data_IF_051442797611
#
_entry.id   IF_051442797611
#
_cell.length_a   1.000
_cell.length_b   1.000
_cell.length_c   1.000
_cell.angle_alpha   90.00
_cell.angle_beta   90.00
_cell.angle_gamma   90.00
#
_symmetry.space_group_name_H-M   'P 1'
#
loop_
_entity.id
_entity.type
_entity.pdbx_description
1 polymer ?
#
# COMPACT_ATOMS: atom_id res chain seq x y z
N UNK A 1 -20.55 -1.19 -5.45
CA UNK A 1 -19.72 -2.10 -5.56
C UNK A 1 -18.58 -2.31 -3.69
N UNK A 2 -18.43 -2.94 -3.29
CA UNK A 2 -17.62 -2.55 -2.15
C UNK A 2 -16.25 -2.78 -2.46
N UNK A 3 -15.44 -1.55 -1.69
CA UNK A 3 -13.54 -1.35 -2.21
C UNK A 3 -13.02 -2.98 -1.64
N UNK A 4 -12.46 -3.27 -2.35
CA UNK A 4 -11.56 -4.56 -1.84
C UNK A 4 -9.99 -4.25 -1.91
N UNK A 5 -10.20 -4.36 -0.64
CA UNK A 5 -8.43 -4.00 -0.43
C UNK A 5 -7.47 -5.17 -0.26
N UNK A 6 -6.38 -5.49 -0.72
CA UNK A 6 -5.50 -6.82 -0.01
C UNK A 6 -4.51 -6.36 0.82
N UNK A 7 -4.25 -7.05 1.73
CA UNK A 7 -3.32 -6.38 2.61
C UNK A 7 -2.38 -7.56 3.28
N UNK A 8 -1.12 -7.72 2.59
CA UNK A 8 0.22 -7.92 2.55
C UNK A 8 1.10 -8.12 3.70
N UNK A 9 0.77 -8.21 4.56
CA UNK A 9 1.97 -7.86 5.83
C UNK A 9 2.26 -9.68 6.54
N UNK A 10 3.55 -10.08 6.99
CA UNK A 10 3.79 -11.12 7.61
C UNK A 10 3.23 -11.37 8.72
N UNK A 11 3.27 -10.15 9.56
CA UNK A 11 2.31 -9.98 11.04
C UNK A 11 0.76 -10.43 10.67
N UNK A 12 0.23 -11.11 11.38
CA UNK A 12 -1.32 -11.47 11.58
C UNK A 12 -2.00 -10.43 12.88
N UNK A 13 -1.13 -9.55 13.89
CA UNK A 13 -1.80 -9.18 14.04
C UNK A 13 -2.11 -7.47 13.66
N UNK A 14 -1.00 -7.60 12.35
CA UNK A 14 -1.13 -5.82 11.65
C UNK A 14 -2.40 -6.47 10.17
N UNK A 15 -2.72 -7.73 10.18
CA UNK A 15 -3.57 -8.30 9.13
C UNK A 15 -4.73 -7.88 9.57
N UNK A 16 -4.88 -8.20 11.07
CA UNK A 16 -6.00 -8.62 11.91
C UNK A 16 -7.01 -6.74 12.34
N UNK A 17 -5.93 -6.36 12.42
CA UNK A 17 -6.23 -4.57 12.84
C UNK A 17 -6.91 -4.35 11.46
N UNK A 18 -6.36 -4.16 10.11
CA UNK A 18 -6.53 -3.62 8.81
C UNK A 18 -7.80 -4.46 9.00
N UNK A 19 -7.71 -5.58 8.58
CA UNK A 19 -9.47 -6.43 8.32
C UNK A 19 -10.67 -5.65 9.03
N UNK A 20 -10.11 -5.64 10.39
CA UNK A 20 -10.97 -5.31 11.32
C UNK A 20 -11.63 -3.85 11.17
N UNK A 21 -11.16 -2.82 10.79
CA UNK A 21 -11.21 -1.41 10.33
C UNK A 21 -11.80 -1.22 9.44
N UNK A 22 -10.77 -1.93 8.15
CA UNK A 22 -11.60 -1.82 6.93
C UNK A 22 -12.90 -2.50 6.49
N UNK A 23 -13.57 -3.84 7.26
CA UNK A 23 -14.32 -3.93 6.87
C UNK A 23 -15.78 -4.03 7.61
N UNK A 24 -15.37 -2.95 8.87
CA UNK A 24 -16.17 -1.92 9.13
C UNK A 24 -16.90 -0.90 8.66
N UNK A 25 -16.10 -0.50 7.47
CA UNK A 25 -16.19 0.62 7.03
C UNK A 25 -16.82 -0.08 5.84
N UNK A 26 -17.21 -1.57 5.26
CA UNK A 26 -17.93 -1.76 4.22
C UNK A 26 -17.35 -2.14 3.03
N UNK A 27 -15.65 -2.69 3.63
CA UNK A 27 -14.78 -2.94 2.32
C UNK A 27 -14.39 -4.14 2.56
N UNK A 28 -14.22 -5.08 1.49
CA UNK A 28 -14.12 -6.71 1.85
C UNK A 28 -12.36 -6.62 1.10
N UNK A 29 -11.81 -7.31 2.51
CA UNK A 29 -10.62 -7.39 2.92
C UNK A 29 -9.98 -9.06 2.21
N UNK A 30 -8.78 -9.02 1.62
CA UNK A 30 -8.35 -9.99 1.25
C UNK A 30 -6.86 -10.24 1.60
N UNK A 31 -6.21 -11.13 2.50
CA UNK A 31 -4.63 -11.41 3.11
C UNK A 31 -4.02 -11.97 2.56
N UNK A 32 -2.56 -11.88 2.71
CA UNK A 32 -1.47 -12.81 2.57
C UNK A 32 -0.47 -12.76 3.34
N UNK A 33 0.06 -13.51 3.69
CA UNK A 33 1.36 -13.37 5.10
C UNK A 33 2.19 -13.32 4.02
N UNK A 34 2.48 -13.41 3.04
CA UNK A 34 4.41 -13.53 2.63
C UNK A 34 3.89 -12.65 1.26
N UNK A 35 4.86 -12.39 0.32
CA UNK A 35 5.42 -11.86 -1.14
C UNK A 35 4.73 -12.59 -1.97
N UNK A 36 5.12 -13.89 -2.09
CA UNK A 36 4.57 -14.75 -3.10
C UNK A 36 3.39 -14.84 -3.49
N UNK A 37 2.51 -15.24 -2.16
CA UNK A 37 1.17 -14.89 -2.42
C UNK A 37 0.27 -14.15 -2.12
N UNK A 38 0.93 -12.82 -2.30
CA UNK A 38 0.28 -11.33 -2.15
C UNK A 38 0.48 -11.00 -3.96
N UNK A 39 1.53 -11.56 -4.53
CA UNK A 39 1.75 -11.61 -6.15
C UNK A 39 0.51 -12.10 -6.45
N UNK A 40 0.48 -13.48 -5.65
CA UNK A 40 -0.32 -14.48 -6.93
C UNK A 40 -1.88 -13.76 -6.42
N UNK A 41 -2.60 -13.80 -5.44
CA UNK A 41 -3.84 -13.08 -5.16
C UNK A 41 -3.74 -12.25 -5.78
N UNK A 42 -2.94 -10.71 -5.73
CA UNK A 42 -3.17 -9.32 -6.74
C UNK A 42 -3.91 -9.96 -7.98
N UNK A 43 -2.88 -11.27 -8.98
CA UNK A 43 -3.01 -11.37 -10.05
C UNK A 43 -4.52 -12.52 -10.12
N UNK A 44 -4.96 -13.13 -9.49
CA UNK A 44 -6.12 -13.64 -9.36
C UNK A 44 -7.30 -12.67 -9.02
N UNK A 45 -7.18 -12.12 -8.17
CA UNK A 45 -8.59 -11.27 -7.67
C UNK A 45 -8.26 -9.57 -8.03
N UNK A 46 -7.30 -8.74 -8.83
CA UNK A 46 -7.37 -7.72 -8.84
C UNK A 46 -8.29 -6.79 -8.25
N UNK A 47 -7.37 -6.57 -7.02
CA UNK A 47 -8.21 -5.50 -5.81
C UNK A 47 -7.70 -4.61 -6.39
N UNK A 48 -8.44 -2.92 -5.39
CA UNK A 48 -8.62 -1.91 -5.78
C UNK A 48 -7.24 -1.07 -5.46
N UNK A 49 -6.80 -1.95 -4.45
CA UNK A 49 -6.02 -1.20 -3.25
C UNK A 49 -4.88 -2.13 -3.18
N UNK A 50 -3.41 -2.28 -2.33
CA UNK A 50 -2.85 -3.17 -2.14
C UNK A 50 -1.97 -2.48 -0.82
N UNK A 51 -2.50 -2.72 0.39
CA UNK A 51 -1.67 -2.30 1.52
C UNK A 51 -0.41 -2.94 1.49
N UNK A 52 1.07 -2.97 1.56
CA UNK A 52 2.17 -3.78 1.44
C UNK A 52 2.74 -2.86 2.32
N UNK A 53 3.21 -3.99 3.43
CA UNK A 53 4.30 -4.02 3.79
C UNK A 53 5.97 -4.61 3.38
N UNK A 54 6.25 -3.14 3.60
CA UNK A 54 8.00 -3.60 3.14
C UNK A 54 8.82 -4.52 3.57
N UNK A 55 9.27 -4.77 5.22
CA UNK A 55 9.49 -5.39 5.80
C UNK A 55 9.50 -6.91 5.54
N UNK A 56 9.32 -7.83 4.93
CA UNK A 56 9.19 -9.24 5.04
C UNK A 56 9.92 -10.45 4.58
N UNK A 57 10.13 -11.62 5.05
CA UNK A 57 10.96 -12.34 5.10
C UNK A 57 11.09 -12.84 3.52
N UNK A 58 11.90 -13.21 3.06
CA UNK A 58 12.02 -13.86 1.70
C UNK A 58 11.77 -12.63 0.24
N UNK A 59 10.82 -12.80 -0.25
CA UNK A 59 10.05 -12.12 -0.94
C UNK A 59 9.98 -10.54 -0.12
N UNK A 60 10.68 -9.56 -0.03
CA UNK A 60 10.29 -8.43 0.36
C UNK A 60 9.71 -7.41 -0.59
N UNK A 61 8.86 -6.51 0.42
CA UNK A 61 7.64 -5.66 0.03
C UNK A 61 8.28 -4.63 -1.53
N UNK A 62 9.30 -4.39 -1.82
CA UNK A 62 10.00 -4.06 -2.95
C UNK A 62 10.21 -4.54 -4.08
N UNK A 63 10.29 -6.09 -3.59
CA UNK A 63 10.45 -6.61 -4.85
C UNK A 63 9.22 -7.06 -5.31
N UNK A 64 8.29 -6.83 -4.26
CA UNK A 64 6.74 -7.62 -5.04
C UNK A 64 6.02 -6.30 -5.61
N UNK A 65 6.53 -4.88 -5.17
CA UNK A 65 5.69 -3.49 -5.81
C UNK A 65 6.72 -3.35 -7.29
N UNK A 66 7.71 -4.54 -7.50
CA UNK A 66 8.65 -4.32 -8.74
C UNK A 66 7.82 -5.05 -9.43
N UNK A 67 7.15 -6.17 -9.20
CA UNK A 67 6.67 -7.91 -9.84
C UNK A 67 5.18 -7.33 -10.19
N UNK A 68 4.69 -6.19 -9.46
CA UNK A 68 3.37 -6.15 -9.75
C UNK A 68 3.60 -4.63 -10.65
N UNK A 69 4.35 -3.84 -10.95
CA UNK A 69 4.55 -3.32 -11.85
C UNK A 69 4.71 -3.70 -13.21
N UNK A 70 5.26 -4.86 -13.03
CA UNK A 70 5.76 -5.02 -14.74
C UNK A 70 4.82 -6.00 -15.30
N UNK A 71 3.86 -6.47 -14.36
CA UNK A 71 2.78 -7.13 -15.19
C UNK A 71 1.59 -6.28 -15.67
N UNK A 72 0.94 -6.44 -16.71
CA UNK A 72 -0.19 -5.56 -17.40
C UNK A 72 -1.25 -5.37 -16.76
N UNK A 73 -1.39 -6.42 -15.77
CA UNK A 73 -2.78 -6.81 -14.79
C UNK A 73 -2.97 -6.26 -13.63
N UNK A 74 -1.74 -5.59 -13.37
CA UNK A 74 -1.61 -5.43 -11.82
C UNK A 74 -0.82 -3.70 -12.14
N UNK A 75 -0.19 -3.54 -12.66
CA UNK A 75 0.51 -2.13 -12.80
C UNK A 75 -0.37 -0.72 -12.34
N UNK A 76 -1.66 -1.24 -12.53
CA UNK A 76 -2.21 0.19 -12.55
C UNK A 76 -2.96 0.48 -10.93
N UNK A 77 -2.70 -1.03 -10.36
CA UNK A 77 -3.34 -1.25 -8.72
C UNK A 77 -2.40 -0.53 -7.64
N UNK A 78 -2.93 0.99 -7.34
CA UNK A 78 -2.53 1.57 -6.32
C UNK A 78 -1.91 0.94 -5.01
N UNK A 79 -0.82 1.25 -4.63
CA UNK A 79 -0.21 0.67 -3.41
C UNK A 79 -0.06 1.90 -2.60
N UNK A 80 -0.28 0.92 -1.19
CA UNK A 80 0.04 1.68 -0.03
C UNK A 80 1.13 1.25 0.56
N UNK A 81 2.37 1.53 1.05
CA UNK A 81 3.73 0.80 1.63
C UNK A 81 3.26 1.09 3.29
N UNK A 82 3.38 -0.01 3.95
CA UNK A 82 3.21 -0.11 5.57
C UNK A 82 4.87 -0.17 5.61
N UNK A 83 5.02 0.62 6.38
CA UNK A 83 6.55 1.01 6.74
C UNK A 83 7.38 1.15 7.88
N UNK A 84 7.99 0.56 8.39
CA UNK A 84 8.74 1.13 9.65
C UNK A 84 9.36 2.49 9.85
N UNK A 85 9.04 3.58 10.72
CA UNK A 85 9.53 4.70 11.03
C UNK A 85 11.00 5.44 10.47
N UNK A 86 11.88 4.45 10.63
CA UNK A 86 13.37 4.54 10.03
C UNK A 86 13.73 4.59 8.75
N UNK A 87 12.44 4.18 7.79
CA UNK A 87 13.15 3.76 6.41
C UNK A 87 12.53 5.16 5.69
N UNK A 88 12.57 6.53 5.92
CA UNK A 88 12.16 7.26 5.27
C UNK A 88 12.98 7.58 3.92
N UNK A 89 13.85 7.43 3.77
CA UNK A 89 14.39 7.09 2.61
C UNK A 89 13.88 6.35 1.72
N UNK A 90 13.66 5.35 1.67
CA UNK A 90 13.14 4.03 1.13
C UNK A 90 11.81 4.49 0.42
N UNK A 91 11.35 5.28 0.93
CA UNK A 91 9.78 5.77 0.73
C UNK A 91 9.57 6.61 -0.32
N UNK A 92 11.16 7.18 -0.72
CA UNK A 92 10.69 7.73 -2.21
C UNK A 92 10.92 6.91 -3.25
N UNK A 93 11.61 5.70 -3.02
CA UNK A 93 11.53 4.42 -3.96
C UNK A 93 10.47 4.00 -3.93
N UNK A 94 9.87 3.57 -2.76
CA UNK A 94 8.02 2.72 -2.94
C UNK A 94 7.35 3.88 -3.59
N UNK A 95 7.60 5.01 -4.05
CA UNK A 95 6.38 5.92 -4.81
C UNK A 95 7.08 5.99 -6.68
N UNK A 96 8.33 5.37 -6.51
CA UNK A 96 8.75 5.48 -7.96
C UNK A 96 8.36 4.14 -8.46
N UNK A 97 8.07 2.74 -7.55
CA UNK A 97 7.78 1.55 -7.69
C UNK A 97 6.60 1.77 -7.90
N UNK A 98 5.61 2.55 -7.82
CA UNK A 98 4.23 2.55 -7.92
C UNK A 98 3.08 2.94 -6.87
N UNK A 99 3.57 3.38 -5.35
CA UNK A 99 3.36 3.79 -4.49
C UNK A 99 2.62 4.90 -4.73
N UNK A 100 1.47 4.98 -3.87
CA UNK A 100 0.53 6.66 -4.03
C UNK A 100 0.73 6.81 -3.01
N UNK A 101 0.88 6.03 -1.55
CA UNK A 101 0.87 6.65 -0.48
C UNK A 101 2.18 5.87 0.30
N UNK A 102 1.93 5.87 1.83
CA UNK A 102 2.77 5.37 2.78
C UNK A 102 1.97 5.33 4.19
N UNK A 103 2.25 4.68 5.03
CA UNK A 103 1.80 4.29 6.12
C UNK A 103 3.11 4.04 7.27
N UNK A 104 3.09 4.77 8.39
CA UNK A 104 4.61 4.74 9.27
C UNK A 104 3.98 3.83 10.54
N UNK A 105 4.16 2.54 10.54
CA UNK A 105 4.26 1.38 11.39
C UNK A 105 4.79 2.27 13.06
N UNK A 106 4.10 2.31 14.00
CA UNK A 106 3.09 1.84 14.54
C UNK A 106 1.77 3.13 13.55
N UNK A 107 0.58 2.41 13.71
CA UNK A 107 -0.12 3.74 12.99
C UNK A 107 -1.66 3.14 13.85
N UNK A 108 -2.48 4.25 13.30
CA UNK A 108 -3.62 4.20 13.76
C UNK A 108 -4.87 3.38 12.94
N UNK A 109 -5.24 2.21 12.88
CA UNK A 109 -6.04 1.36 12.35
C UNK A 109 -7.71 2.35 12.01
N UNK A 110 -7.87 3.11 12.97
CA UNK A 110 -9.06 3.66 12.55
C UNK A 110 -9.01 4.88 10.82
N UNK A 111 -7.83 5.53 10.94
CA UNK A 111 -7.81 6.13 9.93
C UNK A 111 -7.20 5.52 8.76
N UNK A 112 -7.04 3.96 8.32
CA UNK A 112 -6.88 3.38 7.13
C UNK A 112 -8.04 3.54 6.45
N UNK A 113 -9.28 3.49 6.58
CA UNK A 113 -10.69 3.37 5.62
C UNK A 113 -10.71 4.97 5.19
N UNK A 114 -10.67 5.86 5.89
CA UNK A 114 -10.54 6.87 5.58
C UNK A 114 -9.69 7.60 4.16
N UNK A 115 -7.80 7.14 4.73
CA UNK A 115 -7.03 7.20 3.86
C UNK A 115 -7.10 6.17 2.59
N UNK A 116 -7.82 5.14 2.27
CA UNK A 116 -8.09 4.05 1.42
C UNK A 116 -8.99 5.16 0.42
N UNK A 117 -9.95 5.22 1.09
CA UNK A 117 -11.43 5.82 0.53
C UNK A 117 -10.70 7.63 -0.56
N UNK A 118 -10.71 7.49 -0.15
CA UNK A 118 -9.76 8.93 -0.50
C UNK A 118 -8.41 8.63 -2.01
N UNK A 119 -7.49 8.60 -1.48
CA UNK A 119 -6.72 7.72 -2.27
C UNK A 119 -7.24 7.07 -3.73
N UNK A 120 -8.20 6.05 -3.23
CA UNK A 120 -8.78 5.69 -4.72
C UNK A 120 -9.86 6.55 -5.50
N UNK A 121 -10.46 7.14 -4.59
CA UNK A 121 -11.09 8.61 -5.38
C UNK A 121 -10.17 9.47 -6.02
N UNK A 122 -9.15 9.33 -5.57
CA UNK A 122 -8.09 10.61 -6.58
C UNK A 122 -7.52 10.14 -7.65
N UNK A 123 -7.30 8.63 -7.76
CA UNK A 123 -6.46 7.76 -8.70
C UNK A 123 -7.87 7.77 -9.37
N UNK A 124 -8.94 7.56 -9.72
CA UNK A 124 -10.11 7.24 -10.01
C UNK A 124 -10.65 8.63 -10.83
N UNK A 125 -10.53 9.83 -10.60
CA UNK A 125 -10.00 11.42 -11.27
C UNK A 125 -9.04 11.90 -12.19
N UNK A 126 -7.81 10.44 -12.01
CA UNK A 126 -6.85 10.70 -12.96
C UNK A 126 -6.05 11.43 -11.74
N UNK A 127 -5.79 11.61 -10.28
CA UNK A 127 -4.77 12.36 -10.11
C UNK A 127 -3.74 11.33 -9.89
N UNK A 128 -3.36 10.31 -10.19
CA UNK A 128 -2.42 9.64 -9.21
C UNK A 128 -1.05 10.05 -9.72
N UNK A 129 -0.67 11.11 -10.19
CA UNK A 129 0.75 11.38 -10.68
C UNK A 129 0.59 12.96 -9.64
N UNK A 130 -0.20 13.77 -9.50
CA UNK A 130 -0.46 14.93 -8.58
C UNK A 130 -0.10 14.11 -7.22
N UNK A 131 -0.71 13.18 -6.84
CA UNK A 131 -0.46 12.19 -5.70
C UNK A 131 1.26 11.64 -5.24
N UNK A 132 1.57 11.06 -6.49
CA UNK A 132 2.83 11.21 -6.44
C UNK A 132 4.04 12.04 -6.50
N UNK A 133 3.45 13.51 -7.22
CA UNK A 133 4.47 14.43 -6.79
C UNK A 133 4.44 15.05 -5.37
N UNK A 134 3.18 15.25 -5.18
CA UNK A 134 2.71 15.42 -3.32
C UNK A 134 3.51 14.86 -2.59
N UNK A 135 3.67 13.40 -2.61
CA UNK A 135 4.59 12.50 -1.83
C UNK A 135 5.72 12.74 -1.66
N UNK A 136 6.46 12.58 -2.91
CA UNK A 136 7.67 12.97 -2.85
C UNK A 136 7.98 14.78 -2.39
N UNK A 137 7.47 16.03 -2.64
CA UNK A 137 8.10 17.00 -2.47
C UNK A 137 7.79 16.69 -0.36
N UNK A 138 6.79 16.29 -0.40
CA UNK A 138 6.36 16.21 1.17
C UNK A 138 7.81 15.36 1.73
N UNK A 139 8.39 13.91 0.85
CA UNK A 139 9.89 13.45 1.79
C UNK A 139 10.87 13.93 1.29
N UNK A 140 10.53 15.09 0.45
CA UNK A 140 12.15 15.81 0.47
C UNK A 140 12.18 16.71 1.51
N UNK A 141 11.10 17.42 1.54
CA UNK A 141 11.16 18.90 2.80
C UNK A 141 11.53 17.87 4.62
N UNK A 142 10.77 16.94 4.83
CA UNK A 142 11.29 15.80 5.62
C UNK A 142 12.65 15.48 5.89
N UNK A 143 13.19 14.99 4.97
CA UNK A 143 14.89 15.00 4.41
C UNK A 143 16.10 15.85 4.76
N UNK A 144 15.35 17.30 4.51
CA UNK A 144 15.72 18.28 4.53
C UNK A 144 15.69 19.05 6.05
N UNK A 145 14.76 18.16 7.10
CA UNK A 145 14.82 18.49 8.25
C UNK A 145 15.68 17.83 9.17
N UNK A 146 16.13 16.77 8.52
CA UNK A 146 16.56 15.93 9.15
C UNK A 146 18.58 15.72 9.11
#
# INVERSE_FOLDING_TARGET
>A
MATRVLVIDDESPIRLLCRVNLEAEGMEVLEAADGSSGLETARAEIPDVILLDVMMPGLDGWRVAEALLDDNRTESIPIIFLTARAELRDRARGIDLGGVDYVTKPFNPVGLAPLVRDLIARVERGERDELRREKLSELRLRLERE
#
